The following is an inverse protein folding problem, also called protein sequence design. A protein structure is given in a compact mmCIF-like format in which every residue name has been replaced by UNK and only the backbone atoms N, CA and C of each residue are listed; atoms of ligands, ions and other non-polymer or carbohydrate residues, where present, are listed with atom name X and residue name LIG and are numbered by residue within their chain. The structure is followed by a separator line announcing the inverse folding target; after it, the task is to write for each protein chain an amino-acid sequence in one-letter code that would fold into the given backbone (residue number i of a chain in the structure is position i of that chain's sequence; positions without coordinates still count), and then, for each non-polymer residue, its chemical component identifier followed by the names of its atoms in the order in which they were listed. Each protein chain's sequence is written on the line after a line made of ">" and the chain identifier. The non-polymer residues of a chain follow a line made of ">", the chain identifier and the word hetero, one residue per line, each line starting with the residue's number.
data_IF_875602265369
#
_entry.id   IF_875602265369
#
_cell.length_a   1.000
_cell.length_b   1.000
_cell.length_c   1.000
_cell.angle_alpha   90.00
_cell.angle_beta   90.00
_cell.angle_gamma   90.00
#
_symmetry.space_group_name_H-M   'P 1'
#
loop_
_entity.id
_entity.type
_entity.pdbx_description
1 polymer ?
#
# COMPACT_ATOMS: atom_id res chain seq x y z
N UNK A 1 45.64 9.44 9.22
CA UNK A 1 45.29 8.58 8.33
C UNK A 1 43.71 8.39 7.35
N UNK A 2 43.50 9.47 6.78
CA UNK A 2 42.27 9.31 6.24
C UNK A 2 41.81 8.40 4.85
N UNK A 3 41.02 7.06 5.16
CA UNK A 3 41.15 5.85 4.14
C UNK A 3 40.69 6.92 3.01
N UNK A 4 41.29 7.04 2.17
CA UNK A 4 40.54 7.64 0.85
C UNK A 4 39.18 6.03 0.69
N UNK A 5 37.90 6.36 0.90
CA UNK A 5 37.18 6.23 0.65
C UNK A 5 36.54 5.46 -1.11
N UNK A 6 36.57 4.87 -1.19
CA UNK A 6 36.86 4.37 -2.84
C UNK A 6 35.58 4.27 -3.48
N UNK A 7 35.71 5.48 -3.95
CA UNK A 7 34.31 6.51 -5.03
C UNK A 7 33.42 5.21 -6.08
N UNK A 8 34.43 4.16 -6.04
CA UNK A 8 33.82 3.13 -7.01
C UNK A 8 33.12 2.36 -5.90
N UNK A 9 32.92 1.68 -5.41
CA UNK A 9 32.26 0.40 -4.80
C UNK A 9 31.43 0.51 -5.22
N UNK A 10 30.42 -0.62 -6.00
CA UNK A 10 29.30 -0.98 -6.36
C UNK A 10 29.52 -2.52 -5.52
N UNK A 11 28.06 -2.99 -4.93
CA UNK A 11 28.48 -4.68 -4.39
C UNK A 11 27.93 -5.04 -5.48
N UNK A 12 28.44 -6.20 -6.12
CA UNK A 12 27.93 -7.26 -6.67
C UNK A 12 26.83 -8.25 -5.74
N UNK A 13 26.96 -8.02 -4.84
CA UNK A 13 25.38 -8.42 -4.17
C UNK A 13 25.01 -7.74 -2.70
N UNK A 14 24.11 -8.13 -2.39
CA UNK A 14 23.05 -7.74 -1.46
C UNK A 14 22.49 -8.72 -0.60
N UNK A 15 22.87 -9.89 0.66
CA UNK A 15 22.58 -10.85 0.94
C UNK A 15 22.71 -11.90 -0.08
N UNK A 16 21.38 -12.41 -0.26
CA UNK A 16 20.99 -14.06 -0.84
C UNK A 16 21.09 -13.16 -2.47
N UNK A 17 21.45 -12.42 -2.89
CA UNK A 17 20.66 -11.19 -4.19
C UNK A 17 22.14 -10.72 -4.57
N UNK A 18 22.40 -11.63 -5.71
CA UNK A 18 23.34 -11.00 -6.75
C UNK A 18 22.96 -10.04 -7.92
N UNK A 19 23.00 -8.70 -7.85
CA UNK A 19 22.78 -7.84 -8.72
C UNK A 19 23.58 -8.19 -9.97
N UNK A 20 22.04 -7.91 -11.07
CA UNK A 20 22.48 -8.02 -12.53
C UNK A 20 23.05 -6.82 -13.17
N UNK A 21 22.05 -5.95 -13.06
CA UNK A 21 22.04 -4.83 -13.97
C UNK A 21 21.58 -3.96 -13.40
N UNK A 22 21.85 -2.56 -13.51
CA UNK A 22 21.23 -1.21 -13.34
C UNK A 22 20.00 -1.20 -14.40
N UNK A 23 18.77 -1.36 -13.47
CA UNK A 23 17.45 -1.35 -14.54
C UNK A 23 16.85 0.55 -13.93
N UNK A 24 17.88 1.39 -12.86
CA UNK A 24 16.88 2.53 -12.17
C UNK A 24 17.77 3.29 -11.39
N UNK A 25 18.05 4.35 -11.86
CA UNK A 25 18.69 5.53 -11.23
C UNK A 25 17.59 6.75 -10.30
N UNK A 26 17.61 7.05 -9.52
CA UNK A 26 17.35 8.31 -8.34
C UNK A 26 18.02 9.31 -8.08
N UNK A 27 17.79 10.23 -7.26
CA UNK A 27 18.33 11.34 -6.38
C UNK A 27 19.49 10.50 -5.30
N UNK A 28 18.77 9.25 -5.12
CA UNK A 28 18.81 8.61 -3.46
C UNK A 28 19.39 7.17 -3.22
N UNK A 29 19.30 6.79 -4.73
CA UNK A 29 20.07 5.47 -4.71
C UNK A 29 19.61 4.98 -6.02
N UNK A 30 20.23 3.85 -6.31
CA UNK A 30 20.44 3.09 -7.37
C UNK A 30 19.59 1.78 -7.43
N UNK A 31 18.76 1.72 -8.47
CA UNK A 31 17.96 0.00 -8.42
C UNK A 31 18.42 -0.78 -8.90
N UNK A 32 18.63 -2.38 -9.30
CA UNK A 32 19.25 -3.59 -9.87
C UNK A 32 17.61 -4.01 -10.08
N UNK A 33 18.29 -4.83 -11.39
CA UNK A 33 17.32 -5.95 -11.48
C UNK A 33 18.27 -7.15 -10.68
N UNK A 34 17.78 -8.08 -9.75
CA UNK A 34 18.85 -9.24 -8.97
C UNK A 34 17.94 -10.02 -9.02
N UNK A 35 18.73 -11.29 -8.72
CA UNK A 35 18.34 -12.98 -9.02
C UNK A 35 18.78 -13.51 -7.20
N UNK A 36 17.88 -14.37 -7.15
CA UNK A 36 18.42 -15.24 -5.61
C UNK A 36 19.02 -16.22 -6.18
N UNK A 37 19.47 -16.95 -5.15
CA UNK A 37 20.44 -18.15 -5.15
C UNK A 37 19.24 -19.45 -5.73
N UNK A 38 18.03 -19.06 -5.80
CA UNK A 38 17.01 -20.20 -6.21
C UNK A 38 16.32 -19.86 -7.68
N UNK A 39 16.57 -18.38 -8.42
CA UNK A 39 16.51 -18.03 -9.73
C UNK A 39 15.37 -16.64 -9.65
N UNK A 40 15.00 -16.97 -7.98
CA UNK A 40 13.58 -15.70 -8.17
C UNK A 40 14.18 -14.07 -8.47
N UNK A 41 13.87 -13.50 -9.30
CA UNK A 41 14.33 -12.04 -9.51
C UNK A 41 13.52 -11.25 -8.87
N UNK A 42 14.59 -10.02 -8.46
CA UNK A 42 13.67 -8.99 -7.71
C UNK A 42 14.38 -7.65 -8.04
N UNK A 43 13.92 -6.59 -7.33
CA UNK A 43 14.28 -5.36 -7.63
C UNK A 43 14.53 -5.06 -6.46
N UNK A 44 16.12 -4.18 -6.49
CA UNK A 44 17.19 -4.27 -4.92
C UNK A 44 17.44 -2.25 -5.29
N UNK A 45 16.62 -1.83 -4.37
CA UNK A 45 17.65 -0.19 -4.44
C UNK A 45 18.09 -0.53 -3.55
N UNK A 46 19.86 -0.03 -4.06
CA UNK A 46 20.64 0.29 -3.05
C UNK A 46 21.04 1.85 -3.05
N UNK A 47 21.03 2.21 -1.32
CA UNK A 47 21.09 3.83 -0.74
C UNK A 47 22.59 3.64 -0.06
N UNK A 48 23.77 4.12 -0.89
CA UNK A 48 24.80 4.21 -0.24
C UNK A 48 24.79 5.55 0.52
N UNK A 49 25.28 5.93 1.95
CA UNK A 49 25.80 7.15 2.60
C UNK A 49 26.73 7.70 1.80
N UNK A 50 27.75 7.20 1.18
CA UNK A 50 28.67 8.07 0.46
C UNK A 50 28.21 8.97 -0.71
N UNK A 51 26.76 8.40 -1.72
CA UNK A 51 26.05 9.19 -2.72
C UNK A 51 25.42 10.17 -2.28
N UNK A 52 25.02 9.85 -1.50
CA UNK A 52 23.60 10.91 -0.70
C UNK A 52 23.57 11.66 0.29
N UNK A 53 24.92 11.30 1.15
CA UNK A 53 25.31 12.04 2.34
C UNK A 53 24.28 12.29 3.63
N UNK A 54 24.83 12.44 4.82
CA UNK A 54 24.15 12.08 5.95
C UNK A 54 22.32 12.25 5.89
N UNK A 55 22.06 13.40 5.76
CA UNK A 55 20.55 13.73 5.61
C UNK A 55 19.83 13.40 4.66
N UNK A 56 20.39 12.76 3.55
CA UNK A 56 19.84 12.42 1.94
C UNK A 56 19.41 10.44 2.69
N UNK A 57 20.71 10.18 3.30
CA UNK A 57 20.54 8.60 3.74
C UNK A 57 19.54 8.71 5.38
N UNK A 58 19.45 9.54 5.88
CA UNK A 58 18.62 9.51 7.05
C UNK A 58 17.48 9.57 6.74
N UNK A 59 17.02 10.32 6.00
CA UNK A 59 15.77 10.66 5.11
C UNK A 59 15.63 9.09 4.50
N UNK A 60 15.68 8.83 3.57
CA UNK A 60 15.40 7.24 2.42
C UNK A 60 15.36 6.04 3.64
N UNK A 61 16.39 6.08 4.53
CA UNK A 61 15.92 4.76 5.42
C UNK A 61 14.98 5.02 6.33
N UNK A 62 14.35 6.74 6.93
CA UNK A 62 13.38 6.18 7.87
C UNK A 62 11.86 6.22 7.15
N UNK A 63 12.18 6.43 5.47
CA UNK A 63 10.59 6.52 4.68
C UNK A 63 10.50 4.70 4.16
N UNK A 64 11.70 4.51 3.91
CA UNK A 64 12.05 2.58 3.92
C UNK A 64 11.37 2.13 5.09
N UNK A 65 11.99 2.39 6.33
CA UNK A 65 11.57 2.03 7.92
C UNK A 65 10.04 1.70 7.90
N UNK A 66 9.32 3.08 7.45
CA UNK A 66 7.62 3.43 7.73
C UNK A 66 7.19 2.20 6.91
N UNK A 67 7.62 2.37 5.99
CA UNK A 67 6.77 1.56 4.53
C UNK A 67 7.13 0.21 5.17
N UNK A 68 7.96 -0.64 5.69
CA UNK A 68 8.35 -1.86 6.06
C UNK A 68 6.94 -1.82 6.96
N UNK A 69 6.48 -1.05 7.72
CA UNK A 69 5.10 -1.14 9.18
C UNK A 69 4.57 -1.62 8.30
N UNK A 70 3.83 -1.15 6.59
CA UNK A 70 2.96 -1.67 6.23
C UNK A 70 2.88 -2.81 5.44
N UNK A 71 1.32 -3.80 6.07
CA UNK A 71 1.60 -4.85 5.19
C UNK A 71 0.70 -4.90 3.56
N UNK A 72 1.46 -5.56 3.24
CA UNK A 72 1.65 -5.79 1.65
C UNK A 72 0.10 -5.26 1.11
N UNK A 73 -0.04 -4.45 0.65
CA UNK A 73 -1.50 -4.06 -0.27
C UNK A 73 -1.88 -3.92 -1.03
N UNK A 74 -3.08 -3.81 -2.09
CA UNK A 74 -3.20 -3.36 -3.24
C UNK A 74 -3.09 -1.80 -3.46
N UNK A 75 -2.28 -1.63 -4.68
CA UNK A 75 -1.85 -0.52 -5.20
C UNK A 75 -0.53 0.40 -4.54
N UNK A 76 0.30 -0.46 -3.64
CA UNK A 76 1.46 -0.17 -3.24
C UNK A 76 2.03 -1.42 -3.95
N UNK A 77 3.23 -0.86 -4.03
CA UNK A 77 4.99 -1.95 -4.64
C UNK A 77 4.69 -3.25 -3.26
N UNK A 78 4.98 -3.75 -3.14
CA UNK A 78 5.39 -4.70 -2.18
C UNK A 78 7.31 -4.74 -1.65
N UNK A 79 7.42 -4.55 -0.77
CA UNK A 79 8.75 -4.45 0.13
C UNK A 79 8.90 -5.79 0.51
N UNK A 80 10.08 -6.53 0.15
CA UNK A 80 10.37 -8.10 0.83
C UNK A 80 11.36 -8.19 2.17
N UNK A 81 11.96 -6.70 1.88
CA UNK A 81 13.22 -7.19 2.67
C UNK A 81 13.72 -5.10 3.33
N UNK A 82 14.51 -5.10 4.10
CA UNK A 82 15.17 -4.02 4.32
C UNK A 82 16.37 -4.30 5.13
N UNK A 83 17.59 -4.16 4.45
CA UNK A 83 18.76 -4.52 5.57
C UNK A 83 19.88 -2.82 5.38
N UNK A 84 20.41 -2.96 6.89
CA UNK A 84 21.28 -1.45 6.91
C UNK A 84 22.54 -2.37 6.91
N UNK A 85 23.25 -1.75 6.21
CA UNK A 85 25.17 -2.32 6.22
C UNK A 85 26.02 -1.33 6.61
N UNK A 86 26.96 -1.56 6.48
CA UNK A 86 28.32 -0.23 7.18
C UNK A 86 28.38 0.89 6.27
N UNK A 87 27.92 0.77 4.62
CA UNK A 87 27.97 1.45 3.50
C UNK A 87 26.65 2.01 3.56
N UNK A 88 25.64 1.39 3.41
CA UNK A 88 24.36 1.90 3.80
C UNK A 88 23.32 1.31 4.27
N UNK A 89 22.10 1.08 2.95
CA UNK A 89 21.03 0.36 3.37
C UNK A 89 20.42 0.10 1.93
N UNK A 90 19.79 -1.45 1.86
CA UNK A 90 19.20 -1.45 0.77
C UNK A 90 17.96 -2.38 1.44
N UNK A 91 16.84 -2.31 -0.08
CA UNK A 91 15.80 -2.69 0.13
C UNK A 91 15.78 -3.58 -1.28
N UNK A 92 14.89 -4.96 -0.81
CA UNK A 92 14.26 -6.09 -2.10
C UNK A 92 12.77 -5.26 -1.96
N UNK A 93 11.98 -5.53 -3.57
CA UNK A 93 11.15 -5.08 -3.87
C UNK A 93 10.69 -6.10 -4.46
N UNK A 94 9.08 -6.23 -4.77
CA UNK A 94 8.75 -6.91 -6.02
C UNK A 94 9.43 -6.47 -7.55
N UNK A 95 9.60 -7.16 -8.21
CA UNK A 95 9.81 -6.68 -9.56
C UNK A 95 8.88 -5.98 -10.77
N UNK A 96 8.89 -5.26 -11.07
CA UNK A 96 8.16 -4.83 -12.25
C UNK A 96 7.73 -5.53 -13.25
N UNK A 97 7.16 -5.85 -14.11
CA UNK A 97 6.17 -6.16 -15.37
C UNK A 97 7.58 -5.84 -16.49
N UNK A 98 8.08 -6.60 -17.36
CA UNK A 98 8.76 -5.69 -18.44
C UNK A 98 7.70 -4.67 -19.16
N UNK A 99 8.63 -3.92 -19.81
CA UNK A 99 8.19 -2.77 -20.78
C UNK A 99 7.51 -3.59 -22.12
N UNK A 100 8.14 -4.31 -22.61
CA UNK A 100 8.31 -5.53 -23.45
C UNK A 100 8.04 -6.30 -23.19
N UNK A 101 6.87 -7.53 -24.36
CA UNK A 101 6.57 -8.74 -24.11
C UNK A 101 7.42 -10.02 -23.53
N UNK A 102 6.68 -10.91 -22.83
CA UNK A 102 7.80 -11.70 -22.18
C UNK A 102 8.80 -12.64 -22.90
N UNK A 103 8.08 -12.89 -24.44
CA UNK A 103 9.30 -12.79 -25.21
C UNK A 103 10.50 -12.71 -25.74
N UNK A 104 10.78 -11.50 -24.92
CA UNK A 104 12.45 -11.01 -25.05
C UNK A 104 12.89 -11.03 -23.95
N UNK A 105 12.28 -12.01 -22.52
CA UNK A 105 12.48 -12.11 -21.23
C UNK A 105 13.99 -13.39 -21.00
N UNK A 106 14.64 -13.54 -22.26
CA UNK A 106 15.80 -14.69 -22.11
C UNK A 106 16.61 -14.06 -22.13
N UNK A 107 17.09 -12.44 -22.02
CA UNK A 107 18.47 -11.77 -21.83
C UNK A 107 17.80 -10.76 -20.32
N UNK A 108 18.68 -10.97 -19.25
CA UNK A 108 18.67 -9.55 -18.39
C UNK A 108 18.85 -8.33 -18.81
N UNK A 109 19.76 -8.25 -20.10
CA UNK A 109 19.77 -6.90 -20.75
C UNK A 109 18.51 -6.48 -21.62
N UNK A 110 17.44 -6.97 -21.65
CA UNK A 110 16.53 -6.83 -22.70
C UNK A 110 15.65 -6.05 -21.34
N UNK A 111 15.79 -6.44 -19.91
CA UNK A 111 14.72 -5.91 -19.26
C UNK A 111 14.76 -4.46 -19.15
N UNK A 112 13.33 -4.13 -19.03
CA UNK A 112 12.97 -2.46 -18.76
C UNK A 112 11.86 -2.48 -18.04
N UNK A 113 11.63 -1.92 -16.75
CA UNK A 113 10.44 -2.18 -15.68
C UNK A 113 9.47 -0.92 -16.64
N UNK A 114 8.73 -1.47 -16.52
CA UNK A 114 7.06 -0.92 -17.06
C UNK A 114 6.46 -0.44 -16.04
N UNK A 115 6.86 1.09 -16.29
CA UNK A 115 5.74 2.36 -15.49
C UNK A 115 4.84 2.94 -16.50
N UNK A 116 3.99 4.05 -15.71
CA UNK A 116 3.67 4.56 -15.90
C UNK A 116 4.18 6.11 -16.99
N UNK A 117 5.22 6.38 -16.44
CA UNK A 117 5.71 7.40 -17.58
C UNK A 117 6.03 6.68 -19.12
N UNK A 118 6.42 5.67 -18.79
CA UNK A 118 6.91 4.69 -20.33
C UNK A 118 5.70 4.44 -20.90
N UNK A 119 4.64 4.13 -20.63
CA UNK A 119 3.28 3.87 -20.75
C UNK A 119 2.80 5.27 -21.75
N UNK A 120 2.92 6.38 -20.76
CA UNK A 120 2.11 7.86 -21.75
C UNK A 120 3.50 8.29 -22.15
N UNK A 121 4.48 8.40 -22.41
CA UNK A 121 5.78 7.77 -23.32
C UNK A 121 5.17 8.20 -24.83
N UNK A 122 5.42 9.50 -25.80
CA UNK A 122 4.93 9.08 -27.11
C UNK A 122 3.67 9.69 -27.34
N UNK A 123 3.26 10.00 -26.58
CA UNK A 123 1.97 10.88 -26.07
C UNK A 123 0.65 10.11 -26.70
N UNK A 124 1.18 8.53 -25.44
CA UNK A 124 0.01 7.82 -25.89
C UNK A 124 -0.67 7.77 -24.25
N UNK A 125 -1.64 8.25 -24.89
CA UNK A 125 -2.82 7.98 -23.54
C UNK A 125 -3.33 7.02 -22.70
N UNK A 126 -3.99 6.14 -22.20
CA UNK A 126 -4.31 5.17 -21.42
C UNK A 126 -5.86 5.30 -22.03
N UNK A 127 -6.98 4.05 -22.77
CA UNK A 127 -7.90 4.10 -22.63
C UNK A 127 -8.90 4.05 -21.40
N UNK A 128 -10.13 4.94 -21.37
CA UNK A 128 -10.61 5.62 -20.11
C UNK A 128 -10.79 4.25 -19.37
N UNK A 129 -10.78 3.26 -19.39
CA UNK A 129 -10.94 1.89 -18.37
C UNK A 129 -9.99 1.46 -18.16
N UNK A 130 -8.85 2.05 -18.40
CA UNK A 130 -7.92 1.60 -17.55
C UNK A 130 -7.34 2.86 -16.57
N UNK A 131 -7.79 3.86 -16.95
CA UNK A 131 -7.54 5.23 -16.36
C UNK A 131 -8.50 5.20 -15.22
N UNK A 132 -9.66 4.68 -15.14
CA UNK A 132 -10.53 4.49 -14.02
C UNK A 132 -9.78 3.55 -13.06
N UNK A 133 -9.45 2.06 -13.53
CA UNK A 133 -8.64 0.94 -12.67
C UNK A 133 -7.42 1.91 -12.05
N UNK A 134 -6.41 2.37 -12.89
CA UNK A 134 -5.41 3.17 -12.71
C UNK A 134 -5.82 3.94 -11.06
N UNK A 135 -6.79 4.75 -11.36
CA UNK A 135 -7.27 5.51 -10.35
C UNK A 135 -7.78 4.67 -9.10
N UNK A 136 -8.35 3.33 -9.35
CA UNK A 136 -8.86 2.64 -8.20
C UNK A 136 -7.68 2.22 -7.54
N UNK A 137 -6.61 1.31 -8.21
CA UNK A 137 -5.51 0.92 -7.66
C UNK A 137 -4.92 1.88 -6.40
N UNK A 138 -4.25 3.02 -7.36
CA UNK A 138 -3.68 3.85 -6.65
C UNK A 138 -4.10 4.48 -5.26
N UNK A 139 -5.61 4.77 -5.63
CA UNK A 139 -6.14 5.53 -4.67
C UNK A 139 -6.37 4.78 -3.32
N UNK A 140 -6.38 3.68 -3.85
CA UNK A 140 -6.46 2.24 -2.58
C UNK A 140 -4.94 2.46 -1.85
N UNK A 141 -3.98 2.52 -2.74
CA UNK A 141 -2.69 2.07 -1.94
C UNK A 141 -2.45 3.14 -1.11
N UNK A 142 -2.45 4.40 -1.78
CA UNK A 142 -3.03 5.75 -1.01
C UNK A 142 -3.99 6.09 0.01
N UNK A 143 -5.36 5.32 0.22
CA UNK A 143 -6.06 5.26 1.38
C UNK A 143 -5.37 4.21 2.62
N UNK A 144 -4.03 3.56 2.01
CA UNK A 144 -3.43 2.76 3.26
C UNK A 144 -2.77 3.50 4.17
N UNK A 145 -1.72 4.23 3.37
CA UNK A 145 -0.68 5.39 3.76
C UNK A 145 -1.66 6.26 4.81
N UNK A 146 -2.67 6.54 4.43
CA UNK A 146 -3.16 7.56 5.23
C UNK A 146 -4.17 7.10 6.63
N UNK A 147 -4.27 6.01 6.63
CA UNK A 147 -5.06 5.38 7.98
C UNK A 147 -3.52 5.21 8.50
N UNK A 148 -2.51 5.17 7.80
CA UNK A 148 -1.14 4.78 9.11
C UNK A 148 -0.51 6.51 9.38
N UNK A 149 -1.44 7.69 8.72
CA UNK A 149 -1.05 8.88 9.09
C UNK A 149 0.42 9.10 8.05
N UNK A 150 0.49 8.68 6.88
CA UNK A 150 1.95 8.92 6.04
C UNK A 150 1.27 9.42 5.06
N UNK A 151 2.56 10.33 4.45
CA UNK A 151 2.28 11.19 3.49
C UNK A 151 3.46 10.41 2.23
N UNK A 152 3.19 9.95 1.02
CA UNK A 152 3.89 9.81 0.02
C UNK A 152 5.13 11.17 -0.53
N UNK A 153 4.49 11.76 -0.95
CA UNK A 153 5.19 13.43 -1.35
C UNK A 153 5.70 13.30 -2.96
N UNK A 154 5.93 12.35 -3.25
CA UNK A 154 6.36 11.94 -4.82
C UNK A 154 5.83 10.61 -5.67
N UNK A 155 4.29 11.29 -5.50
CA UNK A 155 3.40 10.49 -6.41
C UNK A 155 3.54 11.55 -8.46
N UNK A 156 3.94 10.91 -8.96
CA UNK A 156 4.03 11.02 -10.49
C UNK A 156 4.27 9.43 -11.37
N UNK A 157 4.18 9.88 -12.77
CA UNK A 157 3.69 8.66 -13.33
C UNK A 157 5.41 7.87 -13.58
N UNK A 158 7.09 8.33 -13.25
CA UNK A 158 7.99 7.66 -12.99
C UNK A 158 7.19 6.75 -11.85
N UNK A 159 7.30 6.94 -10.63
CA UNK A 159 7.37 6.15 -9.54
C UNK A 159 5.48 5.29 -9.97
N UNK A 160 5.06 5.17 -10.65
CA UNK A 160 3.97 4.12 -10.96
C UNK A 160 4.79 2.58 -11.53
N UNK A 161 4.49 1.95 -11.30
CA UNK A 161 4.91 0.73 -11.70
C UNK A 161 3.86 -0.17 -11.74
N UNK A 162 3.80 -1.37 -12.77
CA UNK A 162 3.08 -2.40 -13.13
C UNK A 162 3.71 -4.03 -12.58
N UNK A 163 2.67 -4.71 -11.89
CA UNK A 163 3.45 -5.87 -11.71
C UNK A 163 2.18 -6.63 -11.33
N UNK A 164 2.51 -7.96 -12.34
CA UNK A 164 1.31 -8.91 -12.91
C UNK A 164 0.43 -7.84 -13.30
N UNK A 165 0.37 -7.27 -14.22
CA UNK A 165 -0.54 -6.05 -15.08
C UNK A 165 -1.32 -5.11 -14.17
N UNK A 166 -0.81 -4.99 -12.93
CA UNK A 166 -1.33 -3.80 -11.59
C UNK A 166 -0.81 -3.20 -11.61
N UNK A 167 -1.16 -1.73 -11.43
CA UNK A 167 -0.51 -0.24 -11.12
C UNK A 167 -0.73 -0.22 -9.85
N UNK A 168 1.14 -0.46 -9.59
CA UNK A 168 0.89 0.19 -8.03
C UNK A 168 2.22 1.66 -7.84
N UNK A 169 2.05 1.84 -6.49
CA UNK A 169 2.75 3.30 -6.20
C UNK A 169 4.12 2.70 -5.62
N UNK A 170 5.07 3.23 -5.91
CA UNK A 170 6.58 2.82 -6.06
C UNK A 170 7.46 3.88 -5.24
N UNK A 171 8.46 3.49 -4.40
CA UNK A 171 9.66 4.75 -4.45
C UNK A 171 9.29 5.52 -2.81
N UNK A 172 9.29 4.65 -1.96
CA UNK A 172 8.76 5.78 -0.52
C UNK A 172 9.52 6.12 0.28
N UNK A 173 10.67 6.34 -0.46
CA UNK A 173 12.07 7.01 0.08
C UNK A 173 11.59 8.83 0.46
N UNK A 174 10.54 9.16 0.02
CA UNK A 174 10.06 10.19 0.83
C UNK A 174 8.93 10.44 1.92
N UNK A 175 8.57 8.98 2.00
CA UNK A 175 7.65 9.06 3.26
C UNK A 175 7.46 9.54 4.46
N UNK A 176 6.66 10.18 4.80
CA UNK A 176 6.82 10.79 6.18
C UNK A 176 5.94 10.63 7.19
N UNK A 177 5.63 11.17 8.38
CA UNK A 177 4.66 10.86 8.72
C UNK A 177 3.81 12.54 9.09
N UNK A 178 2.28 12.61 8.87
CA UNK A 178 1.68 13.93 8.16
C UNK A 178 2.10 14.79 9.21
N UNK A 179 2.62 14.74 10.41
CA UNK A 179 2.63 15.77 11.46
C UNK A 179 3.94 16.42 11.42
N UNK A 180 4.90 15.53 10.83
CA UNK A 180 5.90 15.78 10.41
C UNK A 180 6.73 16.72 8.75
N UNK A 181 5.09 16.87 8.19
CA UNK A 181 5.53 17.18 6.67
C UNK A 181 5.29 18.74 6.61
N UNK A 182 6.54 19.05 6.44
CA UNK A 182 6.58 21.37 6.38
C UNK A 182 7.63 21.11 5.33
N UNK A 183 7.54 20.53 4.39
CA UNK A 183 9.08 20.64 3.59
C UNK A 183 8.29 20.72 2.33
N UNK A 184 9.06 21.25 1.57
CA UNK A 184 8.52 21.54 -0.85
C UNK A 184 9.65 20.32 -1.53
N UNK A 185 9.46 19.75 -0.68
CA UNK A 185 10.06 18.31 -1.25
C UNK A 185 9.02 17.57 -2.33
N UNK A 186 9.30 16.90 -3.26
CA UNK A 186 8.54 16.09 -4.22
C UNK A 186 8.62 17.36 -5.71
N UNK A 187 8.37 16.11 -6.82
CA UNK A 187 9.10 16.26 -8.30
C UNK A 187 8.28 18.08 -8.47
N UNK A 188 8.97 18.79 -9.16
CA UNK A 188 8.73 19.69 -9.71
C UNK A 188 7.25 19.43 -10.70
N UNK A 189 6.20 20.18 -10.48
CA UNK A 189 4.95 20.11 -11.18
C UNK A 189 4.03 19.54 -10.69
N UNK A 190 4.35 18.21 -10.09
CA UNK A 190 3.39 17.50 -9.12
C UNK A 190 3.41 18.09 -7.46
N UNK A 191 4.46 19.03 -7.13
CA UNK A 191 3.95 19.49 -5.91
C UNK A 191 2.73 20.40 -5.83
N UNK A 192 2.30 20.10 -4.89
CA UNK A 192 0.68 21.01 -4.16
C UNK A 192 1.19 22.41 -4.35
N UNK A 193 0.25 23.55 -4.66
CA UNK A 193 0.52 25.01 -4.15
C UNK A 193 1.36 25.50 -3.09
N UNK A 194 -0.10 24.49 -1.80
CA UNK A 194 0.54 24.64 -0.66
C UNK A 194 1.71 23.49 -0.02
N UNK A 195 2.54 23.15 -0.64
CA UNK A 195 3.73 22.22 -0.40
C UNK A 195 2.60 20.66 -0.04
N UNK A 196 3.49 19.68 0.55
CA UNK A 196 3.46 18.32 1.54
C UNK A 196 2.62 19.16 3.01
N UNK A 197 1.67 18.98 3.40
CA UNK A 197 0.81 19.63 4.63
C UNK A 197 -0.18 18.50 5.18
N UNK A 198 -0.49 17.55 4.11
CA UNK A 198 -2.01 16.97 4.34
C UNK A 198 -2.10 15.91 3.72
N UNK A 199 -2.83 15.03 3.93
CA UNK A 199 -3.43 13.83 3.07
C UNK A 199 -4.16 14.52 1.77
N UNK A 200 -4.42 15.62 1.23
CA UNK A 200 -5.28 15.98 0.04
C UNK A 200 -4.31 16.73 -0.57
N UNK A 201 -2.65 16.97 -0.03
CA UNK A 201 -1.14 17.32 -0.58
C UNK A 201 -1.15 15.68 -2.07
N UNK A 202 -1.18 14.38 -1.48
CA UNK A 202 -0.78 13.59 -2.19
C UNK A 202 -2.11 13.34 -3.25
N UNK A 203 -3.44 13.79 -2.79
CA UNK A 203 -4.09 13.54 -3.86
C UNK A 203 -4.69 14.69 -4.93
N UNK A 204 -3.80 15.71 -4.61
CA UNK A 204 -3.43 16.67 -6.11
C UNK A 204 -2.15 16.04 -6.80
N UNK A 205 -1.42 15.58 -6.34
CA UNK A 205 -0.19 14.89 -7.28
C UNK A 205 -0.99 13.82 -7.72
N UNK A 206 -1.10 12.67 -7.22
CA UNK A 206 -2.20 11.61 -7.98
C UNK A 206 -3.42 12.43 -8.93
N UNK A 207 -4.35 12.96 -8.83
CA UNK A 207 -5.22 13.93 -9.67
C UNK A 207 -4.02 14.26 -10.74
N UNK A 208 -3.08 15.08 -10.75
CA UNK A 208 -2.30 15.38 -12.04
C UNK A 208 -1.74 14.16 -12.91
N UNK A 209 -1.40 13.02 -11.93
CA UNK A 209 -0.51 11.78 -12.54
C UNK A 209 -1.99 11.17 -13.61
N UNK A 210 -3.10 11.50 -12.81
CA UNK A 210 -4.18 10.59 -13.96
C UNK A 210 -4.42 11.50 -14.90
N UNK A 211 -4.26 12.56 -14.42
CA UNK A 211 -4.47 13.63 -16.44
C UNK A 211 -3.36 13.43 -16.88
N UNK A 212 -2.10 13.11 -16.60
CA UNK A 212 -1.10 13.05 -17.70
C UNK A 212 -1.56 11.45 -18.27
N UNK A 213 -2.02 10.90 -17.83
CA UNK A 213 -2.64 9.56 -18.05
C UNK A 213 -3.42 9.28 -18.86
N UNK A 214 -4.69 10.19 -18.92
CA UNK A 214 -5.80 10.26 -20.06
C UNK A 214 -5.75 11.11 -21.00
N UNK A 215 -4.32 11.88 -20.18
CA UNK A 215 -4.27 13.19 -21.87
C UNK A 215 -3.35 12.25 -23.03
N UNK A 216 -2.35 11.66 -22.11
CA UNK A 216 -1.21 11.05 -23.08
C UNK A 216 -0.14 12.24 -23.19
N UNK A 217 0.29 12.88 -21.50
CA UNK A 217 0.96 14.29 -22.04
C UNK A 217 1.78 13.85 -20.51
N UNK A 218 2.76 14.21 -20.97
CA UNK A 218 3.37 14.72 -19.37
C UNK A 218 3.31 15.85 -18.99
N UNK A 219 3.48 15.98 -17.31
CA UNK A 219 2.79 17.46 -16.76
C UNK A 219 3.25 18.68 -17.41
N UNK A 220 4.76 19.00 -17.70
CA UNK A 220 4.66 20.37 -18.81
C UNK A 220 3.63 20.52 -20.08
N UNK A 221 3.67 19.47 -20.88
CA UNK A 221 2.52 19.24 -21.59
C UNK A 221 1.31 19.48 -21.30
N UNK A 222 0.34 19.16 -20.35
CA UNK A 222 -1.04 19.29 -19.87
C UNK A 222 -1.40 20.65 -20.94
N UNK A 223 -1.36 21.87 -20.94
CA UNK A 223 -1.74 23.31 -21.19
C UNK A 223 -1.60 22.13 -22.60
N UNK A 224 -1.78 21.77 -23.47
CA UNK A 224 -1.84 21.55 -24.73
C UNK A 224 -2.83 21.07 -24.74
N UNK A 225 -3.47 20.44 -23.87
CA UNK A 225 -4.62 19.78 -24.03
C UNK A 225 -4.50 18.11 -24.42
N UNK A 226 -5.80 17.51 -23.92
CA UNK A 226 -5.28 15.66 -24.29
C UNK A 226 -4.62 15.86 -26.04
N UNK A 227 -3.79 14.57 -25.70
CA UNK A 227 -3.33 13.97 -27.18
C UNK A 227 -4.48 13.41 -27.87
N UNK A 228 -4.48 12.91 -29.39
CA UNK A 228 -5.04 12.34 -30.63
C UNK A 228 -5.82 11.13 -29.82
N UNK A 229 -5.02 10.54 -29.04
CA UNK A 229 -5.24 9.19 -28.66
C UNK A 229 -6.03 9.36 -27.34
N UNK A 230 -6.28 10.40 -26.93
CA UNK A 230 -6.97 10.68 -25.97
C UNK A 230 -8.76 10.30 -25.42
N UNK A 231 -8.94 9.33 -25.15
CA UNK A 231 -10.52 9.12 -24.86
C UNK A 231 -11.57 9.62 -24.68
N UNK A 232 -11.39 10.98 -24.87
CA UNK A 232 -12.31 12.34 -24.04
C UNK A 232 -13.77 11.91 -24.68
N UNK A 233 -14.13 11.27 -25.60
CA UNK A 233 -15.09 11.27 -26.27
C UNK A 233 -16.56 10.13 -25.37
N UNK A 234 -15.82 9.48 -24.33
CA UNK A 234 -16.35 8.36 -23.59
C UNK A 234 -17.57 9.28 -23.00
N UNK A 235 -18.48 8.45 -22.95
CA UNK A 235 -19.84 8.62 -22.28
C UNK A 235 -19.64 9.29 -20.92
N UNK A 236 -18.72 8.79 -19.99
CA UNK A 236 -18.39 9.20 -18.56
C UNK A 236 -17.47 9.86 -18.50
N UNK A 237 -16.40 10.52 -19.43
CA UNK A 237 -15.26 11.01 -19.37
C UNK A 237 -15.35 12.18 -18.76
N UNK A 238 -17.37 13.06 -18.78
CA UNK A 238 -17.49 14.47 -17.54
C UNK A 238 -17.22 13.98 -16.59
N UNK A 239 -18.01 13.02 -15.69
CA UNK A 239 -18.20 12.68 -14.51
C UNK A 239 -16.22 12.26 -14.34
N UNK A 240 -15.01 11.53 -14.99
CA UNK A 240 -14.18 11.57 -15.11
C UNK A 240 -13.38 12.89 -14.31
N UNK A 241 -13.66 13.54 -15.46
CA UNK A 241 -12.91 14.88 -15.26
C UNK A 241 -13.57 16.06 -14.03
N UNK A 242 -14.46 15.59 -13.79
CA UNK A 242 -15.02 16.66 -12.63
C UNK A 242 -14.29 15.97 -11.80
N UNK A 243 -14.18 14.75 -11.66
CA UNK A 243 -13.25 13.58 -10.11
C UNK A 243 -12.03 14.34 -10.44
N UNK A 244 -11.04 14.26 -11.64
CA UNK A 244 -9.89 14.98 -11.77
C UNK A 244 -9.79 16.50 -11.11
N UNK A 245 -10.35 17.28 -11.96
CA UNK A 245 -10.76 18.79 -11.50
C UNK A 245 -10.77 18.81 -9.90
N UNK A 246 -11.74 17.93 -8.96
CA UNK A 246 -11.75 18.14 -7.94
C UNK A 246 -10.49 17.88 -7.10
N UNK A 247 -9.43 16.96 -7.78
CA UNK A 247 -8.50 16.14 -7.33
C UNK A 247 -7.39 17.01 -6.97
N UNK A 248 -7.49 17.78 -8.34
CA UNK A 248 -6.33 19.08 -8.63
C UNK A 248 -6.74 20.44 -8.62
N UNK A 249 -7.91 20.52 -7.18
CA UNK A 249 -7.75 22.12 -7.21
C UNK A 249 -6.79 22.76 -6.33
N UNK A 250 -6.78 24.00 -7.02
CA UNK A 250 -5.18 24.70 -6.26
C UNK A 250 -5.89 24.93 -4.32
N UNK A 251 -7.64 24.96 -4.15
CA UNK A 251 -7.82 25.14 -3.31
C UNK A 251 -7.82 24.12 -2.08
N UNK A 252 -7.28 23.67 -1.14
CA UNK A 252 -7.48 22.29 -0.85
C UNK A 252 -8.47 22.44 0.23
N UNK A 253 -9.49 22.96 0.43
CA UNK A 253 -10.37 23.31 0.62
C UNK A 253 -11.75 22.56 0.00
N UNK A 254 -11.42 22.61 -1.25
CA UNK A 254 -12.30 22.61 -2.53
C UNK A 254 -11.84 20.60 -2.42
N UNK A 255 -10.75 19.89 -2.43
CA UNK A 255 -10.17 19.20 -2.70
C UNK A 255 -11.00 18.13 -1.86
N UNK A 256 -10.71 16.18 -2.41
CA UNK A 256 -11.01 15.83 -1.32
C UNK A 256 -10.24 15.60 -0.53
N UNK A 257 -10.89 15.43 0.99
CA UNK A 257 -10.25 15.12 2.09
C UNK A 257 -9.12 14.11 2.70
N UNK A 258 -9.52 13.04 1.61
CA UNK A 258 -9.04 11.72 1.91
C UNK A 258 -8.87 10.73 1.19
N UNK A 259 -7.85 9.94 0.48
CA UNK A 259 -8.11 8.83 -0.78
C UNK A 259 -9.61 8.16 -1.14
N UNK A 260 -10.03 7.95 0.69
CA UNK A 260 -11.19 7.09 0.81
C UNK A 260 -12.39 7.98 0.62
N UNK A 261 -12.16 9.17 0.34
CA UNK A 261 -13.41 10.23 0.08
C UNK A 261 -13.08 10.01 -1.67
N UNK A 262 -11.98 10.22 -2.40
CA UNK A 262 -11.82 10.42 -3.81
C UNK A 262 -12.17 8.75 -4.13
N UNK A 263 -11.79 7.59 -3.42
CA UNK A 263 -12.88 6.05 -3.94
C UNK A 263 -14.11 5.93 -4.09
N UNK A 264 -14.90 6.71 -3.15
CA UNK A 264 -16.43 6.65 -3.04
C UNK A 264 -16.90 6.95 -4.56
N UNK A 265 -16.17 8.01 -5.03
CA UNK A 265 -16.69 8.97 -6.41
C UNK A 265 -16.08 7.87 -7.65
N UNK A 266 -15.12 6.88 -7.75
CA UNK A 266 -13.98 6.16 -8.34
C UNK A 266 -15.33 4.79 -8.63
N UNK A 267 -15.40 4.29 -7.31
CA UNK A 267 -16.42 3.35 -7.41
C UNK A 267 -17.69 3.74 -8.23
N UNK A 268 -18.52 4.96 -7.28
CA UNK A 268 -19.74 5.32 -8.15
C UNK A 268 -19.62 5.38 -9.54
N UNK A 269 -18.06 5.99 -10.38
CA UNK A 269 -18.06 5.88 -11.86
C UNK A 269 -17.99 4.46 -12.12
N UNK A 270 -17.33 3.47 -11.46
CA UNK A 270 -16.68 2.60 -12.45
C UNK A 270 -18.04 1.54 -12.05
N UNK A 271 -18.83 1.80 -11.47
CA UNK A 271 -20.54 1.13 -11.33
C UNK A 271 -21.41 1.84 -12.27
N UNK A 272 -21.24 2.74 -12.90
CA UNK A 272 -21.97 3.79 -13.82
C UNK A 272 -21.12 3.06 -15.32
N UNK A 273 -20.09 2.64 -15.51
CA UNK A 273 -19.32 1.79 -16.57
C UNK A 273 -20.05 0.73 -16.70
N UNK A 274 -19.94 -0.44 -15.60
CA UNK A 274 -20.48 -1.45 -15.87
C UNK A 274 -22.22 -1.60 -16.30
N UNK A 275 -23.02 -0.97 -15.20
CA UNK A 275 -24.42 -0.75 -15.96
C UNK A 275 -24.72 0.26 -17.44
N UNK A 276 -23.69 0.52 -17.72
CA UNK A 276 -23.57 1.15 -19.11
C UNK A 276 -22.91 -0.10 -20.26
N UNK A 277 -22.42 -1.01 -20.16
CA UNK A 277 -21.78 -1.39 -21.30
C UNK A 277 -23.17 -3.04 -20.93
N UNK A 278 -23.32 -3.17 -19.49
CA UNK A 278 -24.62 -4.18 -19.72
C UNK A 278 -25.98 -3.50 -20.41
N UNK A 279 -26.44 -2.44 -20.75
CA UNK A 279 -27.39 -1.83 -21.02
C UNK A 279 -27.06 -1.92 -22.63
N UNK A 280 -26.04 -2.20 -23.78
CA UNK A 280 -26.04 -2.22 -25.21
C UNK A 280 -26.07 -3.57 -25.35
N UNK A 281 -26.64 -4.30 -24.18
CA UNK A 281 -26.65 -5.91 -25.15
C UNK A 281 -27.35 -7.28 -24.85
N UNK A 282 -27.99 -6.72 -23.74
CA UNK A 282 -29.41 -7.44 -23.33
C UNK A 282 -30.64 -6.97 -23.25
N UNK A 283 -31.55 -8.19 -24.40
CA UNK A 283 -33.01 -7.30 -23.95
C UNK A 283 -33.78 -7.13 -22.98
N UNK A 284 -34.51 -6.09 -22.98
CA UNK A 284 -35.19 -5.25 -21.62
C UNK A 284 -36.04 -6.33 -20.50
N UNK A 285 -36.36 -7.24 -20.57
CA UNK A 285 -36.50 -8.49 -20.22
C UNK A 285 -35.39 -9.51 -19.23
N UNK A 286 -34.16 -9.45 -19.90
CA UNK A 286 -33.34 -9.92 -19.23
C UNK A 286 -32.73 -9.49 -18.10
N UNK A 287 -32.94 -7.51 -17.81
CA UNK A 287 -32.98 -6.92 -16.61
C UNK A 287 -33.53 -7.18 -15.28
N UNK A 288 -34.91 -8.18 -15.54
CA UNK A 288 -35.91 -8.45 -14.29
C UNK A 288 -34.90 -9.73 -14.27
N UNK A 289 -34.05 -10.42 -14.83
CA UNK A 289 -33.52 -11.73 -14.17
C UNK A 289 -31.92 -11.23 -13.42
N UNK A 290 -31.52 -10.31 -13.94
CA UNK A 290 -30.19 -9.70 -12.99
C UNK A 290 -30.80 -9.16 -11.98
N UNK A 291 -32.43 -7.93 -11.86
CA UNK A 291 -32.15 -7.71 -11.14
C UNK A 291 -33.08 -8.79 -9.85
N UNK A 292 -33.59 -9.79 -10.58
CA UNK A 292 -34.16 -10.78 -9.51
C UNK A 292 -32.76 -11.19 -8.52
N UNK A 293 -31.49 -12.23 -9.09
CA UNK A 293 -30.42 -12.46 -9.03
C UNK A 293 -29.70 -11.83 -7.85
N UNK A 294 -29.20 -10.05 -8.08
CA UNK A 294 -29.02 -9.20 -7.32
C UNK A 294 -29.87 -9.44 -6.00
N UNK A 295 -31.11 -8.93 -6.08
CA UNK A 295 -32.03 -8.86 -5.16
C UNK A 295 -32.16 -10.85 -4.03
N UNK A 296 -31.96 -11.91 -4.85
CA UNK A 296 -31.40 -12.69 -4.18
C UNK A 296 -30.34 -13.31 -3.09
N UNK A 297 -28.94 -12.52 -4.18
CA UNK A 297 -27.87 -12.35 -3.49
C UNK A 297 -27.95 -11.70 -2.17
N UNK A 298 -28.41 -10.45 -1.94
CA UNK A 298 -28.69 -9.75 -1.03
C UNK A 298 -29.40 -10.20 0.21
N UNK A 299 -30.38 -10.91 -0.31
CA UNK A 299 -31.00 -11.80 0.80
C UNK A 299 -30.57 -12.96 1.70
N UNK A 300 -29.39 -13.41 0.44
CA UNK A 300 -28.26 -14.64 0.64
C UNK A 300 -27.77 -14.09 1.80
N UNK A 301 -26.87 -12.61 1.42
CA UNK A 301 -26.22 -12.44 1.93
C UNK A 301 -26.53 -11.89 3.81
N UNK A 302 -27.75 -11.51 3.61
CA UNK A 302 -28.43 -10.77 4.81
C UNK A 302 -28.89 -12.39 5.85
N UNK A 303 -29.34 -13.49 5.29
CA UNK A 303 -29.27 -14.83 6.13
C UNK A 303 -27.79 -15.06 6.64
N UNK A 304 -26.63 -14.89 5.80
CA UNK A 304 -25.54 -15.40 6.08
C UNK A 304 -24.72 -14.31 7.04
N UNK A 305 -25.29 -13.01 7.20
CA UNK A 305 -24.97 -12.44 8.19
C UNK A 305 -25.29 -12.66 9.65
N UNK A 306 -26.86 -12.68 9.28
CA UNK A 306 -27.65 -13.12 10.56
C UNK A 306 -28.02 -14.19 11.15
N UNK A 307 -26.93 -15.52 10.54
CA UNK A 307 -26.89 -16.77 11.17
C UNK A 307 -25.32 -16.24 11.60
N UNK A 308 -24.74 -15.48 11.16
CA UNK A 308 -23.13 -15.28 11.97
C UNK A 308 -23.20 -14.43 13.07
N UNK A 309 -23.94 -13.49 13.20
CA UNK A 309 -24.29 -12.99 14.12
C UNK A 309 -24.77 -13.65 15.18
N UNK A 310 -25.78 -14.20 14.86
CA UNK A 310 -26.45 -15.41 16.10
C UNK A 310 -25.48 -16.68 16.51
N UNK A 311 -24.59 -16.94 15.83
CA UNK A 311 -23.27 -17.44 16.01
C UNK A 311 -22.10 -17.10 17.28
N UNK A 312 -22.19 -15.85 16.77
CA UNK A 312 -21.27 -15.62 17.46
C UNK A 312 -22.49 -14.64 19.04
N UNK A 313 -23.23 -14.64 19.07
CA UNK A 313 -23.91 -14.52 20.29
C UNK A 313 -23.77 -16.01 20.58
N UNK A 314 -24.26 -16.66 20.59
CA UNK A 314 -23.87 -18.00 21.34
C UNK A 314 -22.64 -18.04 21.90
N UNK A 315 -21.46 -17.83 21.10
CA UNK A 315 -20.16 -18.52 21.39
C UNK A 315 -20.02 -17.43 22.60
N UNK A 316 -20.28 -16.22 22.81
CA UNK A 316 -20.00 -15.22 23.54
C UNK A 316 -21.05 -15.74 24.96
N UNK A 317 -22.13 -16.29 24.60
CA UNK A 317 -22.99 -16.36 25.97
C UNK A 317 -21.97 -17.91 26.38
N UNK A 318 -21.59 -19.17 25.72
CA UNK A 318 -20.78 -19.94 26.19
C UNK A 318 -19.46 -19.62 26.59
N UNK A 319 -18.57 -18.79 26.13
CA UNK A 319 -17.31 -18.43 26.95
C UNK A 319 -17.80 -17.30 27.58
N UNK A 320 -18.87 -16.89 28.26
CA UNK A 320 -19.09 -16.29 29.69
C UNK A 320 -19.52 -17.33 30.36
N UNK A 321 -20.28 -18.29 30.54
CA UNK A 321 -20.75 -19.48 30.94
C UNK A 321 -19.17 -20.48 31.70
N UNK A 322 -18.69 -20.53 30.87
CA UNK A 322 -16.67 -21.14 31.02
C UNK A 322 -16.31 -20.33 31.56
N UNK A 323 -15.75 -19.12 31.68
CA UNK A 323 -15.39 -18.08 32.62
C UNK A 323 -15.87 -18.07 34.02
N UNK A 324 -17.63 -18.49 34.00
CA UNK A 324 -18.03 -18.08 35.44
C UNK A 324 -17.10 -19.64 35.70
N UNK A 325 -17.92 -20.74 35.68
CA UNK A 325 -17.57 -22.11 35.81
C UNK A 325 -15.98 -22.11 36.61
N UNK A 326 -15.40 -21.74 35.79
CA UNK A 326 -13.54 -21.44 35.88
C UNK A 326 -13.57 -20.76 37.36
N UNK A 327 -14.06 -19.22 37.46
CA UNK A 327 -13.98 -18.38 38.54
C UNK A 327 -14.76 -19.26 39.95
N UNK A 328 -15.84 -20.21 39.66
CA UNK A 328 -16.91 -20.79 41.07
C UNK A 328 -15.23 -21.81 41.34
N UNK A 329 -14.60 -22.78 40.13
CA UNK A 329 -13.77 -23.76 40.98
C UNK A 329 -12.76 -23.14 41.30
N UNK A 330 -12.30 -22.21 40.69
CA UNK A 330 -10.59 -21.43 41.36
C UNK A 330 -11.44 -20.88 42.80
N UNK A 331 -12.54 -20.76 43.12
CA UNK A 331 -13.22 -20.12 44.24
C UNK A 331 -13.24 -21.48 45.62
N UNK A 332 -13.32 -22.40 45.49
CA UNK A 332 -13.55 -23.77 45.61
C UNK A 332 -12.15 -24.19 45.66
N UNK A 333 -11.21 -24.19 45.13
CA UNK A 333 -9.82 -24.30 45.38
C UNK A 333 -9.43 -23.60 46.60
N UNK A 334 -9.84 -22.32 46.16
CA UNK A 334 -8.97 -21.45 47.48
C UNK A 334 -9.41 -21.64 48.90
N UNK A 335 -11.04 -22.02 48.57
CA UNK A 335 -11.90 -22.54 50.12
C UNK A 335 -11.20 -23.73 50.85
N UNK A 336 -11.07 -24.91 49.87
CA UNK A 336 -10.51 -26.02 50.28
C UNK A 336 -8.78 -25.85 50.97
N UNK A 337 -8.53 -24.75 50.06
CA UNK A 337 -7.27 -25.08 50.14
C UNK A 337 -6.86 -24.45 51.41
N UNK A 338 -7.72 -23.45 52.00
CA UNK A 338 -7.95 -22.15 53.49
C UNK A 338 -8.25 -23.39 54.53
N UNK A 339 -9.24 -24.25 54.46
CA UNK A 339 -9.96 -25.71 54.97
C UNK A 339 -8.49 -26.44 55.06
N UNK A 340 -7.54 -26.56 54.52
CA UNK A 340 -6.42 -27.73 54.44
C UNK A 340 -5.39 -27.31 54.87
N UNK A 341 -4.97 -25.79 55.03
CA UNK A 341 -4.37 -24.93 56.02
C UNK A 341 -4.95 -25.02 57.20
N UNK A 342 -5.96 -24.89 57.68
CA UNK A 342 -6.04 -24.53 59.16
C UNK A 342 -6.46 -25.92 59.90
N UNK A 343 -6.56 -27.10 59.23
CA UNK A 343 -6.56 -28.35 59.30
C UNK A 343 -4.81 -28.93 60.04
N UNK A 344 -4.23 -28.28 58.94
CA UNK A 344 -3.23 -28.29 58.87
C UNK A 344 -1.99 -27.87 60.34
N UNK A 345 -2.55 -26.22 60.55
CA UNK A 345 -2.10 -25.70 61.68
C UNK A 345 -2.78 -26.27 63.30
N UNK A 346 -4.00 -26.84 63.35
CA UNK A 346 -4.16 -27.46 63.89
C UNK A 346 -3.78 -28.82 64.62
N UNK A 347 -3.38 -30.14 63.69
CA UNK A 347 -2.77 -30.97 63.88
C UNK A 347 -1.17 -30.65 64.53
N UNK A 348 -0.68 -29.43 64.11
CA UNK A 348 0.36 -29.04 64.49
C UNK A 348 0.34 -28.38 65.99
N UNK A 349 -0.53 -28.08 66.49
CA UNK A 349 -0.71 -27.30 67.72
C UNK A 349 -1.19 -28.53 68.71
N UNK A 350 -1.69 -29.41 68.66
CA UNK A 350 -1.81 -31.13 69.31
C UNK A 350 -1.11 -31.88 69.21
N UNK A 351 0.38 -31.38 68.87
CA UNK A 351 1.17 -32.48 68.61
C UNK A 351 2.05 -32.23 70.47
N UNK A 352 2.35 -33.18 71.28
CA UNK A 352 2.44 -32.74 72.42
C UNK A 352 4.21 -32.53 72.12
N UNK A 353 4.84 -31.43 72.72
CA UNK A 353 6.28 -31.10 73.02
C UNK A 353 6.83 -32.19 74.00
N UNK A 354 7.90 -33.40 73.09
CA UNK A 354 8.42 -34.41 73.27
C UNK A 354 9.94 -34.02 73.24
N UNK A 355 10.54 -33.81 74.73
CA UNK A 355 11.94 -33.97 74.23
C UNK A 355 12.70 -32.55 74.41
N UNK A 356 12.78 -32.17 76.29
CA UNK A 356 13.88 -31.58 75.84
C UNK A 356 14.10 -31.77 78.17
N UNK A 357 14.65 -33.03 78.21
CA UNK A 357 15.22 -33.37 79.66
C UNK A 357 16.78 -33.88 79.68
N UNK A 358 17.81 -33.62 80.54
CA UNK A 358 18.71 -32.62 80.16
C UNK A 358 20.03 -32.88 80.15
#
# INVERSE_FOLDING_TARGET
>A
MKSQMNTNFQPETCGIWTLRREIGRGAYGVVYLAEGTDGEQVAVKVCRRADIGEEGYARELRGAKLFRLIPPQEGLVRMRDLVETEWGFYTVLELADNEFDDAFLQSPDMYHPKTLARVIAGEKALPFGECVKLALSLASGLAVLQRHHLLHRDIKPGNILYVGGRPVLSDPGLLVEEEEASSLVGTKGYVPPEAFTAAASDIYSLGLTLKAASFGRQIEELDRGPSQEADTGAPLFPVWWRILNKATNPDVSLRYRSAKAMLKDLHRLRLKMILQARTFGLPRYAWFFVVAAVAAAIVVVFRVKSEADALQERWQAEDASRKQAVEEAQKTVETATQAFKSLSLDILRDLPNQGKQP
#
